data_IF_309734528145
#
_entry.id   IF_309734528145
#
_cell.length_a   1.000
_cell.length_b   1.000
_cell.length_c   1.000
_cell.angle_alpha   90.00
_cell.angle_beta   90.00
_cell.angle_gamma   90.00
#
_symmetry.space_group_name_H-M   'P 1'
#
loop_
_entity.id
_entity.type
_entity.pdbx_description
1 polymer ?
#
# COMPACT_ATOMS: atom_id res chain seq x y z
N UNK A 1 -9.76 -5.46 -14.20
CA UNK A 1 -7.96 -5.03 -13.81
C UNK A 1 -7.96 -3.95 -13.43
N UNK A 2 -6.94 -4.09 -12.60
CA UNK A 2 -6.81 -2.67 -11.65
C UNK A 2 -6.35 -1.39 -12.38
N UNK A 3 -7.18 -0.17 -12.35
CA UNK A 3 -6.35 1.03 -12.40
C UNK A 3 -5.29 1.27 -11.93
N UNK A 4 -4.03 1.67 -12.16
CA UNK A 4 -3.22 1.82 -11.50
C UNK A 4 -3.13 3.02 -11.41
N UNK A 5 -3.47 4.06 -12.20
CA UNK A 5 -3.68 5.30 -12.12
C UNK A 5 -4.59 5.80 -10.92
N UNK A 6 -6.15 5.50 -11.22
CA UNK A 6 -6.67 5.44 -10.13
C UNK A 6 -6.37 5.15 -8.29
N UNK A 7 -5.45 4.23 -8.59
CA UNK A 7 -5.15 3.50 -7.48
C UNK A 7 -3.85 4.57 -6.79
N UNK A 8 -3.26 5.19 -7.43
CA UNK A 8 -2.51 5.99 -6.88
C UNK A 8 -3.17 7.43 -6.50
N UNK A 9 -4.06 7.67 -7.62
CA UNK A 9 -4.97 9.07 -6.84
C UNK A 9 -5.48 8.79 -5.63
N UNK A 10 -5.68 7.83 -5.14
CA UNK A 10 -6.27 7.67 -3.45
C UNK A 10 -5.68 8.07 -2.83
N UNK A 11 -4.25 7.95 -2.84
CA UNK A 11 -2.77 8.09 -1.84
C UNK A 11 -2.62 7.17 -1.19
N UNK A 12 -1.40 7.27 -0.21
CA UNK A 12 -0.66 6.13 0.01
C UNK A 12 -1.81 4.96 1.14
N UNK A 13 -1.62 3.82 1.12
CA UNK A 13 -2.52 2.84 1.64
C UNK A 13 -2.55 3.16 3.17
N UNK A 14 -0.77 2.73 3.53
CA UNK A 14 -0.22 2.93 4.97
C UNK A 14 -0.54 3.88 5.58
N UNK A 15 -0.80 5.12 5.32
CA UNK A 15 -0.69 6.46 5.56
C UNK A 15 -2.51 6.50 5.91
N UNK A 16 -3.46 5.98 4.76
CA UNK A 16 -4.57 6.10 5.13
C UNK A 16 -4.78 4.89 6.38
N UNK A 17 -4.52 3.86 6.27
CA UNK A 17 -4.56 3.13 7.44
C UNK A 17 -4.31 3.69 8.80
N UNK A 18 -3.00 4.62 8.97
CA UNK A 18 -2.20 5.12 10.29
C UNK A 18 -3.33 6.51 10.17
N UNK A 19 -4.39 7.10 9.52
CA UNK A 19 -5.20 8.26 10.08
C UNK A 19 -5.10 9.25 8.88
N UNK A 20 -4.26 9.30 8.16
CA UNK A 20 -3.54 10.28 7.83
C UNK A 20 -3.73 10.50 5.93
N UNK A 21 -3.91 11.37 5.63
CA UNK A 21 -4.04 10.99 3.94
C UNK A 21 -3.12 11.77 3.50
N UNK A 22 -2.28 11.32 2.55
CA UNK A 22 -0.66 12.21 1.92
C UNK A 22 -0.68 11.57 0.51
N UNK A 23 -0.21 12.39 -0.36
CA UNK A 23 0.12 12.04 -2.15
C UNK A 23 1.59 12.84 -2.07
N UNK A 24 2.11 12.63 -3.48
CA UNK A 24 2.11 11.79 -4.01
C UNK A 24 1.77 9.92 -3.50
N UNK A 25 1.23 9.13 -3.80
CA UNK A 25 1.58 8.02 -4.13
C UNK A 25 2.64 6.93 -5.40
N UNK A 26 2.41 5.86 -5.04
CA UNK A 26 3.77 5.21 -6.30
C UNK A 26 2.83 3.45 -6.02
N UNK A 27 2.45 2.99 -7.28
CA UNK A 27 2.28 1.83 -7.54
C UNK A 27 3.18 0.56 -6.48
N UNK A 28 3.14 -0.12 -5.96
CA UNK A 28 3.50 -1.34 -5.36
C UNK A 28 3.22 -2.56 -5.69
N UNK A 29 3.96 -3.47 -6.66
CA UNK A 29 3.24 -4.99 -6.47
C UNK A 29 4.18 -5.28 -5.25
N UNK A 30 2.79 -5.87 -4.65
CA UNK A 30 3.18 -7.23 -3.46
C UNK A 30 4.25 -8.16 -3.84
N UNK A 31 5.62 -8.05 -2.73
CA UNK A 31 6.12 -9.41 -2.77
C UNK A 31 6.08 -10.57 -1.93
N UNK A 32 4.92 -10.64 -1.06
CA UNK A 32 4.87 -11.24 -0.34
C UNK A 32 4.44 -12.38 -1.06
N UNK A 33 5.26 -13.74 -0.66
CA UNK A 33 4.30 -14.86 -1.33
C UNK A 33 4.77 -15.14 -3.01
N UNK A 34 5.73 -14.03 -3.61
CA UNK A 34 6.50 -14.43 -5.31
C UNK A 34 7.54 -14.76 -4.57
N UNK A 35 7.90 -15.91 -5.73
CA UNK A 35 9.64 -15.99 -5.58
C UNK A 35 10.62 -15.18 -6.45
N UNK A 36 11.66 -15.78 -6.42
CA UNK A 36 12.79 -15.08 -7.24
C UNK A 36 12.27 -14.89 -8.19
N UNK A 37 13.01 -13.61 -9.31
CA UNK A 37 12.54 -13.46 -10.21
C UNK A 37 10.98 -13.34 -10.99
N UNK A 38 10.28 -13.41 -9.93
CA UNK A 38 8.59 -13.45 -9.98
C UNK A 38 8.23 -12.04 -9.35
N UNK A 39 7.28 -11.46 -10.04
CA UNK A 39 6.26 -10.40 -9.64
C UNK A 39 5.20 -10.32 -9.93
N UNK A 40 3.98 -9.83 -8.88
CA UNK A 40 2.89 -10.06 -8.66
C UNK A 40 2.01 -9.52 -9.63
N UNK A 41 0.64 -9.95 -10.45
CA UNK A 41 -0.27 -8.98 -11.46
C UNK A 41 0.07 -7.78 -10.61
N UNK A 42 -0.82 -6.77 -11.99
CA UNK A 42 -1.34 -5.58 -11.25
C UNK A 42 -2.02 -5.54 -10.75
N UNK A 43 -2.89 -6.73 -10.44
CA UNK A 43 -4.15 -6.52 -9.38
C UNK A 43 -3.45 -6.61 -8.03
N UNK A 44 -2.43 -7.91 -7.61
CA UNK A 44 -1.95 -7.68 -6.16
C UNK A 44 -0.97 -6.36 -6.09
N UNK A 45 -1.51 -4.96 -6.67
CA UNK A 45 -0.64 -3.85 -6.05
C UNK A 45 -1.17 -2.79 -5.15
N UNK A 46 -0.92 -2.24 -4.57
CA UNK A 46 -1.14 -1.27 -3.44
C UNK A 46 -0.40 -0.23 -3.59
N UNK A 47 -1.10 1.47 -3.33
CA UNK A 47 -0.47 2.88 -3.49
C UNK A 47 0.10 3.28 -2.36
N UNK A 48 1.48 2.97 -2.55
CA UNK A 48 1.94 3.82 -1.48
C UNK A 48 3.26 5.02 -1.49
N UNK A 49 2.72 5.95 -0.49
CA UNK A 49 3.85 7.22 -1.17
C UNK A 49 5.57 6.92 -0.59
N UNK A 50 6.23 7.55 -1.02
CA UNK A 50 7.94 7.38 -1.36
C UNK A 50 8.12 7.18 -0.17
N UNK A 51 7.76 7.87 1.05
CA UNK A 51 8.79 7.33 2.07
C UNK A 51 7.95 6.26 2.63
N UNK A 52 6.87 6.00 2.65
CA UNK A 52 6.55 4.30 2.96
C UNK A 52 6.85 3.23 1.94
N UNK A 53 7.21 3.53 0.76
CA UNK A 53 7.31 2.38 -0.08
C UNK A 53 9.31 2.52 -0.42
N UNK A 54 9.54 3.56 -0.38
CA UNK A 54 11.02 3.39 -0.31
C UNK A 54 12.23 3.82 0.53
N UNK A 55 11.41 4.97 1.30
CA UNK A 55 12.45 5.31 2.74
C UNK A 55 12.62 4.40 3.42
N UNK A 56 13.64 4.88 4.56
CA UNK A 56 14.13 3.99 5.70
C UNK A 56 12.88 3.24 6.56
N UNK A 57 12.09 3.73 6.56
CA UNK A 57 11.06 3.33 6.99
C UNK A 57 9.86 2.45 6.50
N UNK A 58 10.01 2.57 4.88
CA UNK A 58 9.36 1.88 3.86
C UNK A 58 9.34 0.62 3.77
N UNK A 59 8.74 -0.09 3.32
CA UNK A 59 8.47 -1.32 2.73
C UNK A 59 9.86 -1.78 2.16
N UNK A 60 10.55 -1.26 1.09
CA UNK A 60 11.78 -1.51 0.40
C UNK A 60 12.83 -1.33 1.84
N UNK A 61 13.29 -0.59 2.53
CA UNK A 61 13.81 -0.29 3.67
C UNK A 61 14.24 -1.07 4.92
N UNK A 62 12.45 -1.65 4.93
CA UNK A 62 12.43 -2.52 6.38
C UNK A 62 12.42 -4.05 5.91
N UNK A 63 12.17 -3.90 4.67
CA UNK A 63 11.40 -5.69 4.02
C UNK A 63 10.30 -5.75 3.99
N UNK A 64 9.45 -7.09 3.80
CA UNK A 64 8.40 -7.23 4.21
C UNK A 64 8.04 -7.39 5.72
N UNK A 65 9.10 -8.11 6.25
CA UNK A 65 8.75 -8.46 7.47
C UNK A 65 8.47 -8.06 8.57
N UNK A 66 9.82 -7.03 8.22
CA UNK A 66 10.13 -5.36 9.08
C UNK A 66 9.01 -4.69 9.09
N UNK A 67 8.67 -4.33 8.01
CA UNK A 67 7.03 -3.60 7.57
C UNK A 67 6.11 -3.48 8.80
N UNK A 68 6.26 -5.09 8.49
CA UNK A 68 4.55 -5.91 9.07
C UNK A 68 5.11 -5.52 10.77
N UNK A 69 6.21 -6.18 11.26
CA UNK A 69 6.81 -5.57 12.56
C UNK A 69 6.43 -4.31 13.01
N UNK A 70 6.70 -3.59 12.22
CA UNK A 70 7.01 -2.01 12.60
C UNK A 70 5.59 -1.30 12.61
N UNK A 71 4.83 -1.69 11.90
CA UNK A 71 3.42 -0.80 11.52
C UNK A 71 2.29 -2.03 11.98
N UNK A 72 2.23 -3.22 12.19
CA UNK A 72 1.46 -3.75 12.42
C UNK A 72 1.00 -4.50 11.64
N UNK A 73 0.75 -3.94 10.58
CA UNK A 73 0.00 -4.74 9.20
C UNK A 73 0.94 -4.86 8.14
N UNK A 74 0.12 -6.28 7.32
CA UNK A 74 1.50 -7.00 6.43
C UNK A 74 0.82 -6.05 5.11
N UNK A 75 1.83 -6.00 4.28
CA UNK A 75 1.58 -5.46 2.78
C UNK A 75 -0.01 -6.15 1.80
N UNK A 76 0.31 -7.55 2.49
CA UNK A 76 -1.18 -8.63 2.47
C UNK A 76 -2.49 -7.65 2.80
N UNK A 77 -2.42 -7.86 3.98
CA UNK A 77 -3.39 -6.94 4.36
C UNK A 77 -3.54 -5.48 4.42
N UNK A 78 -2.70 -4.88 3.72
CA UNK A 78 -3.51 -3.54 2.87
C UNK A 78 -3.76 -4.10 1.78
N UNK A 79 -3.45 -4.73 0.62
CA UNK A 79 -4.20 -5.46 -0.48
C UNK A 79 -5.87 -5.17 0.13
N UNK A 80 -5.79 -6.13 1.17
CA UNK A 80 -7.39 -6.54 1.21
C UNK A 80 -8.37 -5.17 1.71
N UNK A 81 -7.59 -4.49 2.77
CA UNK A 81 -8.29 -3.08 3.07
C UNK A 81 -8.69 -2.57 1.29
N UNK A 82 -7.44 -2.09 0.81
CA UNK A 82 -7.63 -1.72 -0.64
C UNK A 82 -8.70 -2.20 -1.34
N UNK A 83 -8.78 -4.06 -1.58
CA UNK A 83 -9.80 -4.17 -2.21
C UNK A 83 -11.19 -3.95 -1.94
N UNK A 84 -11.49 -4.35 -0.71
CA UNK A 84 -12.97 -3.77 -0.22
C UNK A 84 -13.13 -2.69 0.11
N UNK A 85 -12.30 -1.64 -0.31
CA UNK A 85 -12.94 -0.32 -0.05
C UNK A 85 -13.09 0.08 1.09
N UNK A 86 -11.98 -0.65 2.24
CA UNK A 86 -13.46 -0.59 3.66
C UNK A 86 -11.51 0.79 3.96
N UNK A 87 -10.53 0.73 3.37
CA UNK A 87 -10.07 1.79 3.93
C UNK A 87 -10.46 3.40 3.37
N UNK A 88 -10.86 3.08 2.24
CA UNK A 88 -11.24 4.58 1.46
C UNK A 88 -12.31 4.87 1.99
N UNK A 89 -13.03 4.60 3.12
CA UNK A 89 -14.84 4.38 3.94
C UNK A 89 -14.28 6.23 3.45
N UNK A 90 -13.56 6.73 4.30
CA UNK A 90 -12.92 8.20 4.71
C UNK A 90 -13.79 9.32 3.43
N UNK A 91 -13.86 8.58 2.31
CA UNK A 91 -14.29 9.45 1.51
C UNK A 91 -15.78 9.60 1.54
N UNK A 92 -16.68 9.58 2.16
CA UNK A 92 -18.26 9.68 2.54
C UNK A 92 -17.78 10.77 3.55
N UNK A 93 -16.90 11.02 4.55
CA UNK A 93 -16.61 11.71 5.33
C UNK A 93 -16.08 13.19 4.99
N UNK A 94 -16.76 14.25 4.94
CA UNK A 94 -16.11 15.86 4.75
C UNK A 94 -15.36 16.14 5.46
N UNK A 95 -14.32 16.54 5.07
CA UNK A 95 -13.19 16.89 5.99
C UNK A 95 -13.23 18.27 6.58
#
# INVERSE_FOLDING_TARGET
MTDLDKLVERGCALCWWLGIYCTPAEVHHLRDGQGLAQRASDDEAIPLCPAHHRGPRGLHGLGTRGFARYYGITERELLELVRSGELWRWEDVPF
#
